data_IF_917244971262
#
_entry.id   IF_917244971262
#
_cell.length_a   1.000
_cell.length_b   1.000
_cell.length_c   1.000
_cell.angle_alpha   90.00
_cell.angle_beta   90.00
_cell.angle_gamma   90.00
#
_symmetry.space_group_name_H-M   'P 1'
#
loop_
_entity.id
_entity.type
_entity.pdbx_description
1 polymer ?
#
# COMPACT_ATOMS: atom_id res chain seq x y z
N UNK A 1 -23.29 -0.47 -16.91
CA UNK A 1 -23.24 0.14 -15.32
C UNK A 1 -23.30 1.38 -15.66
N UNK A 2 -21.83 2.36 -16.65
CA UNK A 2 -22.15 3.55 -16.54
C UNK A 2 -22.49 4.41 -17.01
N UNK A 3 -23.64 3.89 -18.47
CA UNK A 3 -25.00 4.54 -18.46
C UNK A 3 -25.53 4.79 -17.47
N UNK A 4 -26.24 3.79 -16.99
CA UNK A 4 -27.23 4.13 -15.75
C UNK A 4 -26.48 4.81 -14.79
N UNK A 5 -25.16 5.05 -14.36
CA UNK A 5 -24.80 5.73 -13.46
C UNK A 5 -24.72 7.25 -14.00
N UNK A 6 -24.49 7.69 -15.41
CA UNK A 6 -24.50 8.59 -15.80
C UNK A 6 -25.64 9.43 -15.89
N UNK A 7 -26.86 8.69 -15.92
CA UNK A 7 -28.39 9.17 -16.08
C UNK A 7 -29.17 9.42 -14.91
N UNK A 8 -27.99 8.94 -14.13
CA UNK A 8 -28.77 9.21 -12.15
C UNK A 8 -28.11 10.40 -11.84
N UNK A 9 -27.02 11.04 -12.22
CA UNK A 9 -26.06 12.13 -11.94
C UNK A 9 -26.48 13.01 -12.83
N UNK A 10 -26.91 13.13 -13.94
CA UNK A 10 -28.25 13.93 -15.10
C UNK A 10 -29.52 14.28 -13.91
N UNK A 11 -29.74 13.02 -13.52
CA UNK A 11 -31.35 13.74 -12.88
C UNK A 11 -31.07 13.93 -11.73
N UNK A 12 -30.32 13.74 -10.88
CA UNK A 12 -29.71 13.74 -9.58
C UNK A 12 -28.24 14.84 -9.47
N UNK A 13 -28.31 16.06 -9.80
CA UNK A 13 -27.40 16.82 -9.49
C UNK A 13 -26.87 16.76 -7.71
N UNK A 14 -25.93 16.01 -7.96
CA UNK A 14 -25.11 16.08 -6.47
C UNK A 14 -24.59 17.55 -6.34
N UNK A 15 -24.77 18.03 -4.92
CA UNK A 15 -24.41 19.07 -4.95
C UNK A 15 -23.18 19.39 -5.29
N UNK A 16 -22.53 20.22 -6.16
CA UNK A 16 -21.29 20.71 -6.51
C UNK A 16 -20.57 21.26 -5.39
N UNK A 17 -19.89 20.50 -4.47
CA UNK A 17 -19.48 20.94 -3.72
C UNK A 17 -17.98 21.29 -4.15
N UNK A 18 -17.24 22.20 -4.13
CA UNK A 18 -16.41 23.04 -4.87
C UNK A 18 -14.91 22.35 -4.06
N UNK A 19 -14.39 22.07 -4.66
CA UNK A 19 -12.62 21.38 -3.89
C UNK A 19 -12.34 22.78 -3.07
N UNK A 20 -12.01 21.73 -1.75
CA UNK A 20 -11.20 22.73 -0.80
C UNK A 20 -10.06 22.38 -0.54
N UNK A 21 -9.25 23.09 -1.17
CA UNK A 21 -7.48 22.64 -1.07
C UNK A 21 -6.91 22.56 -0.11
N UNK A 22 -7.65 23.77 0.84
CA UNK A 22 -7.37 23.78 2.51
C UNK A 22 -6.99 22.09 2.62
N UNK A 23 -7.63 21.33 2.19
CA UNK A 23 -7.09 19.91 3.06
C UNK A 23 -5.96 19.34 2.72
N UNK A 24 -5.46 19.63 1.72
CA UNK A 24 -3.59 19.48 1.51
C UNK A 24 -3.14 20.21 2.46
N UNK A 25 -3.43 20.93 3.08
CA UNK A 25 -2.56 21.27 4.33
C UNK A 25 -3.02 20.79 6.00
N UNK A 26 -3.81 19.72 5.53
CA UNK A 26 -3.56 18.64 6.85
C UNK A 26 -2.40 17.59 6.98
N UNK A 27 -1.96 18.02 7.88
CA UNK A 27 -1.02 18.08 8.88
C UNK A 27 -0.82 16.28 8.85
N UNK A 28 -1.41 15.42 9.49
CA UNK A 28 -1.79 14.45 9.82
C UNK A 28 -1.95 13.35 8.79
N UNK A 29 -3.19 14.20 7.80
CA UNK A 29 -2.80 12.98 6.05
C UNK A 29 -1.49 12.88 5.58
N UNK A 30 -0.92 14.45 5.59
CA UNK A 30 0.60 14.59 4.68
C UNK A 30 1.29 13.61 5.42
N UNK A 31 1.39 13.14 6.96
CA UNK A 31 2.39 12.45 7.88
C UNK A 31 2.05 10.92 7.92
N UNK A 32 0.94 10.63 8.22
CA UNK A 32 0.31 9.51 7.98
C UNK A 32 1.19 8.73 6.32
N UNK A 33 0.34 9.80 5.40
CA UNK A 33 1.03 9.10 4.32
C UNK A 33 2.11 8.85 3.73
N UNK A 34 3.27 10.13 4.25
CA UNK A 34 4.63 9.89 4.07
C UNK A 34 5.05 8.55 5.18
N UNK A 35 4.89 8.10 6.24
CA UNK A 35 5.11 7.37 7.28
C UNK A 35 4.59 5.85 7.12
N UNK A 36 3.74 5.88 5.84
CA UNK A 36 2.97 4.64 5.58
C UNK A 36 3.75 4.53 4.05
N UNK A 37 4.30 5.72 3.45
CA UNK A 37 5.03 5.04 2.03
C UNK A 37 5.59 3.45 1.60
N UNK A 38 5.99 3.22 3.02
CA UNK A 38 6.84 2.05 2.44
C UNK A 38 6.09 0.68 2.68
N UNK A 39 4.62 0.89 2.55
CA UNK A 39 3.71 -0.12 2.61
C UNK A 39 3.57 0.01 1.00
N UNK A 40 3.18 0.89 0.20
CA UNK A 40 3.25 1.30 -1.19
C UNK A 40 4.60 0.78 -2.11
N UNK A 41 6.08 1.50 -1.62
CA UNK A 41 7.24 0.95 -1.58
C UNK A 41 7.32 -0.72 -2.27
N UNK A 42 6.79 -1.50 -0.90
CA UNK A 42 7.20 -2.74 -0.84
C UNK A 42 6.49 -3.87 -1.69
N UNK A 43 5.31 -2.92 -2.09
CA UNK A 43 4.43 -3.88 -2.88
C UNK A 43 5.24 -3.86 -4.42
N UNK A 44 5.49 -2.19 -4.41
CA UNK A 44 5.97 -2.02 -5.78
C UNK A 44 7.27 -2.83 -6.66
N UNK A 45 8.15 -2.60 -5.23
CA UNK A 45 9.64 -3.46 -5.32
C UNK A 45 9.36 -5.17 -5.64
N UNK A 46 8.43 -5.22 -4.50
CA UNK A 46 8.22 -6.86 -5.44
C UNK A 46 7.52 -7.19 -6.70
N UNK A 47 6.85 -6.45 -7.19
CA UNK A 47 5.82 -6.39 -8.26
C UNK A 47 7.45 -6.53 -9.66
N UNK A 48 7.92 -5.68 -9.61
CA UNK A 48 9.14 -5.38 -10.72
C UNK A 48 10.18 -5.92 -10.55
N UNK A 49 11.06 -6.31 -9.09
CA UNK A 49 12.16 -7.29 -8.68
C UNK A 49 11.72 -8.37 -8.29
N UNK A 50 11.14 -8.93 -7.81
CA UNK A 50 10.76 -10.59 -7.70
C UNK A 50 11.18 -11.27 -8.88
N UNK A 51 10.80 -10.81 -10.19
CA UNK A 51 11.46 -12.07 -11.17
C UNK A 51 12.81 -12.05 -11.53
N UNK A 52 13.49 -10.82 -11.49
CA UNK A 52 14.60 -10.87 -11.52
C UNK A 52 15.59 -11.57 -10.51
N UNK A 53 15.22 -11.42 -8.77
CA UNK A 53 15.66 -11.65 -7.49
C UNK A 53 15.41 -13.21 -7.77
N UNK A 54 14.16 -13.88 -8.36
CA UNK A 54 14.36 -14.88 -8.45
C UNK A 54 15.06 -15.89 -9.11
N UNK A 55 15.38 -15.63 -11.02
CA UNK A 55 15.80 -15.82 -11.72
C UNK A 55 17.67 -15.76 -11.10
N UNK A 56 18.24 -14.56 -10.45
CA UNK A 56 19.48 -14.02 -10.39
C UNK A 56 19.74 -14.96 -8.59
N UNK A 57 19.35 -15.01 -7.99
CA UNK A 57 19.28 -15.13 -6.45
C UNK A 57 18.87 -16.75 -5.88
N UNK A 58 17.23 -17.02 -6.64
CA UNK A 58 16.69 -18.22 -6.25
C UNK A 58 17.15 -19.23 -7.51
N UNK A 59 17.47 -18.92 -8.82
CA UNK A 59 17.93 -19.95 -9.85
C UNK A 59 17.15 -20.47 -10.40
N UNK A 60 15.28 -20.16 -10.04
CA UNK A 60 14.34 -20.28 -11.04
C UNK A 60 14.88 -19.86 -12.52
N UNK A 61 13.46 -20.74 -12.59
CA UNK A 61 13.57 -20.37 -15.02
C UNK A 61 12.36 -19.08 -14.62
N UNK A 62 12.94 -18.09 -16.05
CA UNK A 62 11.86 -16.83 -16.31
C UNK A 62 10.68 -17.45 -16.58
N UNK A 63 10.36 -18.55 -16.88
CA UNK A 63 8.77 -18.71 -17.11
C UNK A 63 7.69 -18.60 -15.88
N UNK A 64 8.52 -19.77 -15.14
CA UNK A 64 8.44 -19.53 -13.45
C UNK A 64 8.20 -18.17 -12.86
N UNK A 65 9.42 -17.59 -12.92
CA UNK A 65 9.30 -16.28 -12.33
C UNK A 65 8.61 -15.41 -12.71
N UNK A 66 8.24 -15.08 -13.91
CA UNK A 66 6.80 -14.69 -14.35
C UNK A 66 5.49 -14.93 -13.66
N UNK A 67 5.00 -16.18 -13.97
CA UNK A 67 4.17 -16.67 -13.44
C UNK A 67 3.63 -16.41 -12.31
N UNK A 68 4.50 -16.67 -11.13
CA UNK A 68 4.70 -16.71 -9.62
C UNK A 68 4.34 -14.93 -9.21
N UNK A 69 4.51 -13.82 -10.14
CA UNK A 69 4.55 -12.72 -9.53
C UNK A 69 3.19 -12.54 -9.56
N UNK A 70 2.07 -13.37 -10.64
CA UNK A 70 1.18 -12.65 -10.98
C UNK A 70 0.15 -13.19 -9.11
N UNK A 71 0.87 -14.01 -8.55
CA UNK A 71 -0.08 -14.57 -7.29
C UNK A 71 -0.38 -13.36 -6.49
N UNK A 72 0.77 -12.04 -6.34
CA UNK A 72 0.63 -11.04 -5.85
C UNK A 72 -0.60 -9.91 -6.12
N UNK A 73 -0.85 -9.98 -7.02
CA UNK A 73 -2.08 -8.95 -7.98
C UNK A 73 -3.13 -9.89 -7.66
N UNK A 74 -3.34 -11.53 -8.18
CA UNK A 74 -4.55 -12.26 -7.19
C UNK A 74 -5.18 -12.03 -5.92
N UNK A 75 -3.74 -11.84 -5.42
CA UNK A 75 -4.06 -12.24 -3.82
C UNK A 75 -4.53 -10.55 -2.78
N UNK A 76 -3.98 -9.56 -3.80
CA UNK A 76 -4.54 -8.39 -3.33
C UNK A 76 -6.40 -7.97 -3.69
N UNK A 77 -6.82 -8.87 -4.66
CA UNK A 77 -8.43 -8.75 -4.22
C UNK A 77 -8.61 -9.72 -3.04
N UNK A 78 -7.85 -10.97 -2.49
CA UNK A 78 -8.51 -11.54 -1.09
C UNK A 78 -8.32 -10.74 -0.05
N UNK A 79 -7.24 -9.90 -0.42
CA UNK A 79 -7.03 -8.86 0.95
C UNK A 79 -8.00 -7.59 0.64
N UNK A 80 -8.44 -7.24 -0.02
CA UNK A 80 -9.58 -6.17 -0.07
C UNK A 80 -10.84 -6.66 0.61
N UNK A 81 -10.89 -7.59 0.23
CA UNK A 81 -12.77 -8.82 0.87
C UNK A 81 -12.07 -8.90 2.37
N UNK A 82 -11.05 -9.33 2.82
CA UNK A 82 -10.60 -9.22 4.17
C UNK A 82 -10.37 -7.97 5.00
N UNK A 83 -10.25 -7.02 4.35
CA UNK A 83 -10.43 -5.94 5.24
C UNK A 83 -10.69 -5.47 6.40
N UNK A 84 -12.15 -5.87 6.13
CA UNK A 84 -13.15 -5.72 7.31
C UNK A 84 -12.87 -6.36 8.63
N UNK A 85 -11.93 -7.38 8.38
CA UNK A 85 -11.15 -8.26 9.59
C UNK A 85 -10.26 -7.33 10.73
N UNK A 86 -10.35 -6.40 10.38
CA UNK A 86 -9.82 -4.97 11.25
C UNK A 86 -10.52 -4.07 11.77
N UNK A 87 -11.67 -3.90 11.69
CA UNK A 87 -12.61 -3.25 12.28
C UNK A 87 -12.61 -3.26 13.39
N UNK A 88 -12.35 -4.24 14.40
CA UNK A 88 -12.12 -4.97 16.08
C UNK A 88 -11.33 -3.78 16.79
N UNK A 89 -10.29 -3.68 15.83
CA UNK A 89 -9.19 -2.57 16.45
C UNK A 89 -9.41 -0.96 16.05
N UNK A 90 -8.95 -0.54 17.56
CA UNK A 90 -8.66 0.79 17.31
C UNK A 90 -8.13 1.55 16.23
N UNK A 91 -8.27 2.82 15.78
CA UNK A 91 -7.81 3.45 14.59
C UNK A 91 -6.44 3.48 14.60
N UNK A 92 -5.67 3.70 16.38
CA UNK A 92 -3.94 4.08 15.56
C UNK A 92 -3.29 2.18 15.55
N UNK A 93 -4.22 1.72 16.28
CA UNK A 93 -3.63 0.09 16.19
C UNK A 93 -3.59 -0.85 14.77
N UNK A 94 -4.94 -0.25 14.32
CA UNK A 94 -5.73 -0.88 13.18
C UNK A 94 -4.23 -0.59 11.99
N UNK A 95 -3.95 1.08 12.02
CA UNK A 95 -3.21 1.33 10.95
C UNK A 95 -1.45 0.86 10.94
N UNK A 96 -1.33 0.96 12.55
CA UNK A 96 0.04 0.16 12.94
C UNK A 96 0.18 -1.00 12.28
N UNK A 97 -0.93 -1.99 12.48
CA UNK A 97 -0.60 -3.54 12.90
C UNK A 97 -0.51 -3.80 11.01
N UNK A 98 -1.79 -3.26 10.72
CA UNK A 98 -1.86 -3.14 8.90
C UNK A 98 -0.21 -2.96 7.90
N UNK A 99 -0.07 -2.18 8.64
CA UNK A 99 1.38 -1.24 7.88
C UNK A 99 2.29 -2.66 8.14
N UNK A 100 2.41 -2.82 9.13
CA UNK A 100 3.57 -3.83 9.43
C UNK A 100 3.66 -4.97 8.60
N UNK A 101 2.16 -5.59 8.95
CA UNK A 101 1.47 -6.59 8.51
C UNK A 101 1.65 -6.24 6.43
N UNK A 102 1.69 -5.48 6.00
CA UNK A 102 1.48 -5.05 4.45
C UNK A 102 3.21 -4.74 4.35
N UNK A 103 4.40 -5.32 4.82
CA UNK A 103 6.07 -5.33 4.52
C UNK A 103 6.60 -6.50 5.31
N UNK A 104 6.21 -6.78 6.54
CA UNK A 104 6.90 -8.18 7.01
C UNK A 104 6.71 -9.31 5.79
N UNK A 105 5.64 -10.09 5.69
CA UNK A 105 5.97 -10.83 4.59
C UNK A 105 6.76 -11.13 3.46
N UNK A 106 7.72 -9.55 3.11
CA UNK A 106 8.64 -9.61 2.00
C UNK A 106 9.75 -10.60 2.53
N UNK A 107 10.37 -11.07 3.73
CA UNK A 107 11.55 -11.96 4.28
C UNK A 107 10.80 -13.27 4.02
N UNK A 108 9.92 -13.73 3.38
CA UNK A 108 9.57 -14.72 3.38
C UNK A 108 10.14 -15.08 2.10
N UNK A 109 9.99 -14.08 0.81
CA UNK A 109 10.79 -13.95 -0.60
C UNK A 109 12.12 -14.80 -0.70
N UNK A 110 12.83 -15.38 0.69
CA UNK A 110 14.19 -16.09 0.47
C UNK A 110 13.55 -17.69 0.53
N UNK A 111 12.60 -18.00 1.00
CA UNK A 111 12.72 -19.47 0.73
C UNK A 111 11.14 -19.99 0.91
N UNK A 112 10.48 -19.61 1.17
CA UNK A 112 8.77 -19.72 0.88
C UNK A 112 7.99 -18.36 0.21
N UNK A 113 8.53 -18.05 -1.08
CA UNK A 113 7.99 -17.24 -2.14
C UNK A 113 6.66 -16.76 -2.29
N UNK A 114 6.51 -18.31 -2.68
CA UNK A 114 4.99 -18.61 -3.15
C UNK A 114 4.07 -17.71 -1.91
N UNK A 115 4.45 -18.19 -0.65
CA UNK A 115 3.56 -17.89 0.41
C UNK A 115 3.70 -15.98 1.17
N UNK A 116 5.34 -15.92 0.57
CA UNK A 116 5.53 -14.62 0.98
C UNK A 116 4.70 -13.35 -0.13
N UNK A 117 4.62 -13.90 -1.38
CA UNK A 117 3.62 -13.31 -1.96
C UNK A 117 2.22 -12.73 -1.76
N UNK A 118 1.32 -14.56 -1.64
CA UNK A 118 0.08 -14.62 -1.04
C UNK A 118 -0.41 -13.43 0.49
N UNK A 119 0.58 -13.92 1.26
CA UNK A 119 0.45 -12.60 2.30
C UNK A 119 1.12 -11.20 2.31
N UNK A 120 1.77 -11.27 1.22
CA UNK A 120 2.27 -9.66 1.04
C UNK A 120 0.85 -9.00 0.05
N UNK A 121 0.41 -9.66 -0.76
CA UNK A 121 -0.45 -9.06 -1.65
C UNK A 121 -1.98 -8.74 -0.42
N UNK A 122 -2.37 -9.96 0.05
CA UNK A 122 -3.14 -9.82 1.08
C UNK A 122 -2.60 -8.37 2.06
N UNK A 123 -2.13 -8.46 2.58
CA UNK A 123 -2.03 -7.65 4.38
C UNK A 123 -1.39 -6.62 3.60
N UNK A 124 -0.54 -5.77 2.47
CA UNK A 124 -0.44 -5.01 1.49
C UNK A 124 -1.49 -4.27 1.10
N UNK A 125 -2.76 -4.94 0.32
CA UNK A 125 -4.23 -4.19 0.18
C UNK A 125 -4.85 -3.74 1.16
N UNK A 126 -4.86 -4.81 2.19
CA UNK A 126 -5.62 -4.68 3.41
C UNK A 126 -4.73 -3.01 4.45
N UNK A 127 -3.64 -2.90 4.42
CA UNK A 127 -3.16 -1.82 4.61
C UNK A 127 -3.49 -0.44 3.79
N UNK A 128 -3.45 -0.67 2.51
CA UNK A 128 -3.43 0.54 1.45
C UNK A 128 -4.67 1.03 2.29
N UNK A 129 -6.20 -0.01 2.15
CA UNK A 129 -7.56 0.11 2.11
C UNK A 129 -7.86 0.90 3.53
N UNK A 130 -6.75 0.59 4.73
CA UNK A 130 -6.84 1.39 6.25
C UNK A 130 -6.54 2.30 5.81
N UNK A 131 -5.28 2.57 5.47
CA UNK A 131 -4.63 4.19 5.40
C UNK A 131 -5.57 4.84 4.89
N UNK A 132 -6.42 4.64 3.64
CA UNK A 132 -7.15 5.25 2.80
C UNK A 132 -8.10 5.59 3.85
N UNK A 133 -9.46 4.53 4.24
CA UNK A 133 -10.32 4.65 4.98
C UNK A 133 -9.94 6.07 6.22
N UNK A 134 -8.15 5.98 7.00
CA UNK A 134 -8.59 6.71 7.79
C UNK A 134 -7.88 8.52 6.98
N UNK A 135 -7.37 8.38 6.05
CA UNK A 135 -7.37 10.03 5.38
C UNK A 135 -8.79 10.46 4.77
N UNK A 136 -9.75 9.42 4.32
CA UNK A 136 -11.24 9.61 4.12
C UNK A 136 -11.91 10.48 5.26
N UNK A 137 -11.84 9.45 6.76
CA UNK A 137 -12.04 9.99 8.35
C UNK A 137 -11.68 11.19 8.17
N UNK A 138 -10.20 11.65 8.01
CA UNK A 138 -9.79 12.67 8.99
C UNK A 138 -10.22 13.81 8.07
N UNK A 139 -10.27 13.97 6.75
CA UNK A 139 -11.06 15.36 6.11
C UNK A 139 -12.28 15.23 5.69
N UNK A 140 -13.00 14.44 5.97
CA UNK A 140 -14.51 14.40 5.70
C UNK A 140 -14.79 13.73 4.12
N UNK A 141 -15.83 12.97 3.77
CA UNK A 141 -16.32 12.73 2.72
C UNK A 141 -16.20 13.33 1.12
N UNK A 142 -16.33 14.58 1.70
CA UNK A 142 -16.51 16.16 0.33
C UNK A 142 -15.17 15.99 -0.06
N UNK A 143 -14.38 15.93 0.95
CA UNK A 143 -12.80 15.82 -0.09
C UNK A 143 -11.99 15.00 -0.09
N UNK A 144 -12.66 13.42 0.28
CA UNK A 144 -11.91 12.83 -0.23
C UNK A 144 -10.96 12.28 -0.94
N UNK A 145 -11.71 12.07 -2.31
CA UNK A 145 -11.10 12.43 -3.68
C UNK A 145 -9.47 13.18 -3.72
N UNK A 146 -9.52 14.26 -3.27
CA UNK A 146 -8.64 15.28 -3.10
C UNK A 146 -7.64 15.03 -2.06
N UNK A 147 -7.88 14.34 -1.06
CA UNK A 147 -7.03 13.97 0.28
C UNK A 147 -6.31 12.21 -0.47
N UNK A 148 -7.08 11.78 -0.93
CA UNK A 148 -6.64 10.38 -1.62
C UNK A 148 -5.78 10.54 -2.36
N UNK A 149 -5.75 11.78 -3.26
CA UNK A 149 -4.87 11.46 -4.05
C UNK A 149 -3.50 12.48 -4.01
N UNK A 150 -3.55 13.21 -2.87
CA UNK A 150 -2.64 13.56 -1.99
C UNK A 150 -1.44 12.36 -1.46
N UNK A 151 -2.55 11.31 -0.48
CA UNK A 151 -2.27 9.90 0.31
C UNK A 151 -1.47 9.33 -0.66
N UNK A 152 -1.67 9.10 -1.79
CA UNK A 152 -1.41 8.40 -2.98
C UNK A 152 -0.27 8.94 -3.58
N UNK A 153 -0.62 9.98 -4.12
CA UNK A 153 1.02 10.36 -4.55
C UNK A 153 2.43 10.40 -4.05
N UNK A 154 1.76 10.95 -2.59
CA UNK A 154 2.78 10.76 -1.45
C UNK A 154 3.78 9.67 -1.30
N UNK A 155 2.31 8.42 -0.78
CA UNK A 155 3.11 6.84 -1.17
C UNK A 155 4.20 6.51 -2.27
N UNK A 156 3.39 6.96 -3.65
CA UNK A 156 4.09 6.53 -5.22
C UNK A 156 5.48 6.94 -4.61
N UNK A 157 5.35 8.50 -4.25
CA UNK A 157 7.06 9.66 -4.62
C UNK A 157 7.76 9.05 -4.15
N UNK A 158 7.68 8.40 -2.56
CA UNK A 158 8.45 8.63 -1.26
C UNK A 158 8.60 6.98 -1.51
N UNK A 159 7.56 6.15 -2.01
CA UNK A 159 7.89 4.30 -1.97
C UNK A 159 8.70 4.26 -3.17
N UNK A 160 8.75 4.56 -4.12
CA UNK A 160 9.43 4.43 -5.53
C UNK A 160 10.70 4.56 -5.52
N UNK A 161 11.09 5.12 -4.32
CA UNK A 161 12.43 5.15 -3.70
C UNK A 161 13.54 3.98 -3.24
N UNK A 162 12.60 3.07 -2.91
CA UNK A 162 12.82 1.62 -2.75
C UNK A 162 13.11 1.01 -3.74
N UNK A 163 12.94 1.26 -5.15
CA UNK A 163 13.48 0.80 -6.67
C UNK A 163 14.94 0.88 -6.34
N UNK A 164 15.48 1.74 -6.07
CA UNK A 164 17.34 2.23 -5.99
C UNK A 164 17.89 0.94 -5.01
N UNK A 165 16.87 0.07 -4.07
CA UNK A 165 17.71 -0.47 -2.85
C UNK A 165 18.23 -1.69 -4.08
N UNK A 166 18.18 -2.62 -4.98
CA UNK A 166 18.84 -3.50 -5.88
C UNK A 166 20.13 -3.19 -6.22
N UNK A 167 20.82 -1.95 -6.40
CA UNK A 167 21.72 -1.14 -6.92
C UNK A 167 22.12 -1.12 -5.55
N UNK A 168 22.11 -1.59 -4.15
CA UNK A 168 23.07 -1.50 -3.27
C UNK A 168 23.06 -2.86 -2.62
N UNK A 169 22.35 -4.04 -3.05
CA UNK A 169 22.30 -5.10 -2.64
C UNK A 169 20.60 -6.22 -3.51
N UNK A 170 21.17 -6.93 -4.66
CA UNK A 170 20.17 -7.95 -4.44
C UNK A 170 19.93 -8.61 -3.90
N UNK A 171 21.02 -9.51 -3.17
CA UNK A 171 21.01 -10.69 -2.16
C UNK A 171 20.36 -10.43 -1.10
N UNK A 172 20.34 -9.55 -0.38
CA UNK A 172 20.08 -8.67 0.56
C UNK A 172 18.72 -7.74 0.64
N UNK A 173 18.19 -7.86 -0.77
CA UNK A 173 17.18 -6.58 -1.07
C UNK A 173 15.74 -6.78 -0.10
N UNK A 174 15.06 -7.73 0.17
CA UNK A 174 13.95 -7.78 0.81
C UNK A 174 14.20 -7.58 2.43
N UNK A 175 15.66 -7.62 3.34
CA UNK A 175 15.87 -7.01 4.04
C UNK A 175 16.16 -5.53 4.17
N UNK A 176 16.64 -4.85 2.84
CA UNK A 176 16.42 -3.64 3.11
C UNK A 176 15.32 -2.83 2.78
N UNK A 177 14.52 -3.93 1.69
CA UNK A 177 13.25 -3.27 1.60
C UNK A 177 12.05 -3.44 3.19
N UNK A 178 12.17 -4.43 3.49
CA UNK A 178 11.89 -4.34 5.26
C UNK A 178 12.09 -3.04 6.30
N UNK A 179 13.60 -2.83 5.99
CA UNK A 179 14.51 -1.62 7.00
C UNK A 179 13.44 -0.52 6.20
N UNK A 180 13.67 0.28 4.96
CA UNK A 180 13.43 0.92 4.29
C UNK A 180 11.78 1.38 4.73
N UNK A 181 10.93 0.78 4.73
CA UNK A 181 9.73 0.72 4.80
C UNK A 181 9.40 0.81 6.17
N UNK A 182 9.95 0.27 7.39
CA UNK A 182 9.19 0.19 9.00
C UNK A 182 9.72 0.64 9.10
N UNK A 183 11.37 1.81 9.05
CA UNK A 183 11.58 3.12 9.82
C UNK A 183 10.92 3.89 10.16
N UNK A 184 10.09 4.45 8.84
CA UNK A 184 9.60 5.55 9.06
C UNK A 184 7.85 5.31 9.89
N UNK A 185 7.46 4.19 9.65
CA UNK A 185 7.03 3.50 10.30
C UNK A 185 6.45 3.52 12.14
N UNK A 186 8.14 3.55 12.26
CA UNK A 186 8.08 3.80 14.05
C UNK A 186 7.97 5.28 14.58
N UNK A 187 7.66 6.24 13.32
CA UNK A 187 6.94 7.30 13.85
C UNK A 187 5.80 8.05 14.10
N UNK A 188 4.50 6.47 13.70
CA UNK A 188 3.67 6.94 13.47
C UNK A 188 2.62 6.61 14.79
N UNK A 189 3.59 6.09 15.46
CA UNK A 189 3.22 5.80 16.64
C UNK A 189 3.07 7.49 17.63
N UNK A 190 4.29 8.82 17.06
CA UNK A 190 3.86 9.97 17.56
C UNK A 190 3.17 10.54 16.75
N UNK A 191 2.24 10.40 15.66
CA UNK A 191 1.52 10.67 14.97
C UNK A 191 -0.07 10.38 15.48
N UNK A 192 -0.56 9.44 15.32
CA UNK A 192 -1.53 8.48 15.83
C UNK A 192 -1.68 8.67 16.87
N UNK A 193 -1.20 9.50 18.37
CA UNK A 193 -1.32 10.10 19.68
C UNK A 193 -2.49 11.14 19.29
#
# INVERSE_FOLDING_TARGET
MSITAGLINYFMPYGNHRANFKVLKNKKVFLVSSLTAGVWGTYYVVSEYFPSFSFYVLHQSSIVAGSISSLLLLSSVIGGFFTFLLYRFREKTRVIVSSVLGVLPVLLLYKYYELGLILLGIFNEMAISVIYAFVIREVGSENSSLALAEANSLQIGLGSLELLLPYISLSNLWYLVLLASLLPLSLLLKVLD
#
